data_IF_499823978300
#
_entry.id   IF_499823978300
#
_cell.length_a   1.000
_cell.length_b   1.000
_cell.length_c   1.000
_cell.angle_alpha   90.00
_cell.angle_beta   90.00
_cell.angle_gamma   90.00
#
_symmetry.space_group_name_H-M   'P 1'
#
loop_
_entity.id
_entity.type
_entity.pdbx_description
1 polymer ?
#
# COMPACT_ATOMS: atom_id res chain seq x y z
N UNK A 1 -11.97 3.69 10.35
CA UNK A 1 -12.65 5.31 9.02
C UNK A 1 -12.30 4.69 7.55
N UNK A 2 -11.04 4.61 7.30
CA UNK A 2 -11.02 4.25 6.00
C UNK A 2 -11.68 3.14 5.27
N UNK A 3 -12.00 1.62 6.14
CA UNK A 3 -12.34 0.78 5.57
C UNK A 3 -13.74 1.10 5.10
N UNK A 4 -14.86 2.07 5.68
CA UNK A 4 -16.05 2.96 5.63
C UNK A 4 -16.31 3.43 4.22
N UNK A 5 -14.74 4.04 3.93
CA UNK A 5 -14.73 5.33 3.09
C UNK A 5 -14.56 4.37 1.57
N UNK A 6 -13.66 3.29 1.92
CA UNK A 6 -13.38 2.79 0.94
C UNK A 6 -14.17 1.31 0.18
N UNK A 7 -15.70 1.10 1.67
CA UNK A 7 -15.94 0.14 1.23
C UNK A 7 -17.10 0.05 0.07
N UNK A 8 -17.16 1.01 -0.14
CA UNK A 8 -18.14 2.12 -2.02
C UNK A 8 -17.59 1.58 -3.04
N UNK A 9 -16.01 1.96 -2.91
CA UNK A 9 -15.14 1.89 -4.19
C UNK A 9 -14.14 0.51 -4.03
N UNK A 10 -14.42 -0.67 -3.18
CA UNK A 10 -13.59 -1.90 -3.32
C UNK A 10 -12.32 -2.20 -3.38
N UNK A 11 -11.83 -1.13 -2.60
CA UNK A 11 -10.19 -0.99 -2.98
C UNK A 11 -9.61 -2.14 -2.21
N UNK A 12 -8.99 -3.06 -2.44
CA UNK A 12 -8.60 -4.64 -2.35
C UNK A 12 -7.38 -3.84 -1.18
N UNK A 13 -6.93 -2.89 -0.95
CA UNK A 13 -5.48 -2.72 -0.50
C UNK A 13 -5.64 -1.60 0.80
N UNK A 14 -7.21 -1.45 0.86
CA UNK A 14 -7.45 -0.56 1.96
C UNK A 14 -6.69 -1.33 3.27
N UNK A 15 -6.97 -2.60 3.46
CA UNK A 15 -6.61 -3.50 4.59
C UNK A 15 -5.75 -3.33 4.70
N UNK A 16 -3.96 -3.34 3.80
CA UNK A 16 -2.86 -3.42 3.37
C UNK A 16 -2.82 -2.48 4.06
N UNK A 17 -3.48 -1.40 3.80
CA UNK A 17 -2.66 0.31 4.28
C UNK A 17 -3.45 0.15 5.63
N UNK A 18 -3.94 -0.12 6.11
CA UNK A 18 -4.36 -0.05 7.21
C UNK A 18 -3.42 -0.73 8.23
N UNK A 19 -3.03 -2.05 7.78
CA UNK A 19 -1.95 -2.62 8.27
C UNK A 19 -0.50 -1.91 8.55
N UNK A 20 -0.09 -0.82 7.24
CA UNK A 20 1.08 -0.93 7.10
C UNK A 20 1.12 0.89 7.97
N UNK A 21 -0.17 1.46 8.15
CA UNK A 21 -0.33 2.60 9.19
C UNK A 21 0.17 2.30 10.30
N UNK A 22 -0.66 0.67 10.92
CA UNK A 22 -0.49 -0.11 12.01
C UNK A 22 1.08 0.11 12.68
N UNK A 23 1.70 -0.46 11.82
CA UNK A 23 3.69 -0.92 11.51
C UNK A 23 4.28 0.09 11.39
N UNK A 24 4.31 0.71 10.55
CA UNK A 24 5.39 1.48 10.62
C UNK A 24 5.02 2.86 10.47
N UNK A 25 3.70 3.53 10.71
CA UNK A 25 2.88 5.04 10.50
C UNK A 25 2.35 5.10 11.76
N UNK A 26 2.62 5.48 13.15
CA UNK A 26 1.69 5.49 14.09
C UNK A 26 1.77 6.97 14.20
N UNK A 27 0.71 7.62 13.33
CA UNK A 27 1.71 9.52 13.36
C UNK A 27 0.58 9.80 12.29
N UNK A 28 -0.38 10.86 13.23
CA UNK A 28 -1.71 11.53 11.86
C UNK A 28 -1.08 11.90 10.69
N UNK A 29 -2.12 11.92 9.71
CA UNK A 29 -1.75 11.93 8.19
C UNK A 29 -2.64 12.95 7.69
N UNK A 30 -1.63 13.77 7.27
CA UNK A 30 -1.77 14.91 6.58
C UNK A 30 -3.27 15.55 5.30
N UNK A 31 -4.13 16.01 5.56
CA UNK A 31 -4.80 15.71 4.39
C UNK A 31 -4.32 16.02 2.85
N UNK A 32 -3.49 16.84 3.12
CA UNK A 32 -2.54 16.45 1.20
C UNK A 32 -2.17 14.64 0.93
N UNK A 33 -1.58 13.84 1.90
CA UNK A 33 -0.89 12.93 2.03
C UNK A 33 -2.42 12.01 1.82
N UNK A 34 -3.30 12.39 2.36
CA UNK A 34 -5.37 11.43 1.96
C UNK A 34 -5.45 11.99 1.04
N UNK A 35 -5.59 13.02 0.13
CA UNK A 35 -5.71 13.31 -1.17
C UNK A 35 -5.33 12.63 -2.66
N UNK A 36 -3.90 12.30 -1.86
CA UNK A 36 -2.95 11.66 -2.60
C UNK A 36 -3.12 10.31 -2.64
N UNK A 37 -3.54 9.63 -1.59
CA UNK A 37 -3.49 8.13 -1.26
C UNK A 37 -5.30 8.02 -2.39
N UNK A 38 -5.89 8.76 -2.37
CA UNK A 38 -7.20 8.72 -2.78
C UNK A 38 -7.52 8.74 -3.89
N UNK A 39 -6.35 9.55 -4.60
CA UNK A 39 -6.02 9.39 -6.42
C UNK A 39 -5.47 8.12 -6.71
N UNK A 40 -4.15 7.64 -5.86
CA UNK A 40 -3.50 6.43 -5.77
C UNK A 40 -4.72 5.53 -5.59
N UNK A 41 -4.97 5.03 -5.03
CA UNK A 41 -6.32 4.02 -5.15
C UNK A 41 -7.24 4.28 -6.22
N UNK A 42 -7.73 5.32 -6.91
CA UNK A 42 -8.53 5.61 -7.91
C UNK A 42 -7.35 5.14 -9.41
N UNK A 43 -6.04 5.66 -9.53
CA UNK A 43 -5.43 5.44 -10.58
C UNK A 43 -4.43 4.24 -10.74
N UNK A 44 -4.18 3.79 -9.81
CA UNK A 44 -3.15 2.80 -9.36
C UNK A 44 -3.81 1.35 -9.41
N UNK A 45 -3.95 0.45 -10.39
CA UNK A 45 -4.42 -0.40 -9.88
C UNK A 45 -3.66 -1.72 -9.10
N UNK A 46 -4.93 -2.64 -8.54
CA UNK A 46 -4.12 -3.25 -7.09
C UNK A 46 -3.00 -4.14 -7.30
N UNK A 47 -2.54 -4.12 -8.84
CA UNK A 47 -1.06 -4.63 -9.16
C UNK A 47 0.05 -4.15 -9.35
N UNK A 48 -0.17 -2.23 -8.55
CA UNK A 48 0.56 -1.49 -8.59
C UNK A 48 1.17 -1.47 -10.41
N UNK A 49 0.96 -2.48 -11.19
CA UNK A 49 1.50 -2.27 -12.52
C UNK A 49 1.29 -0.63 -13.03
N UNK A 50 0.16 0.52 -12.41
CA UNK A 50 0.51 1.66 -13.07
C UNK A 50 0.98 2.61 -12.27
N UNK A 51 1.85 1.72 -11.45
CA UNK A 51 2.63 3.27 -10.25
C UNK A 51 4.02 3.56 -10.97
N UNK A 52 4.15 4.92 -10.83
CA UNK A 52 5.49 5.64 -11.04
C UNK A 52 5.51 6.26 -9.88
N UNK A 53 6.93 5.85 -9.54
CA UNK A 53 7.91 6.10 -8.56
C UNK A 53 8.57 7.48 -8.51
N UNK A 54 8.45 8.17 -9.92
CA UNK A 54 9.19 9.23 -10.03
C UNK A 54 8.49 10.34 -10.10
N UNK A 55 6.94 9.85 -9.63
CA UNK A 55 5.76 10.72 -9.60
C UNK A 55 5.92 11.45 -8.56
N UNK A 56 4.93 12.96 -8.46
CA UNK A 56 4.58 13.98 -7.57
C UNK A 56 3.95 13.01 -6.11
N UNK A 57 4.50 11.54 -5.94
CA UNK A 57 3.49 11.00 -4.61
C UNK A 57 4.66 11.68 -3.50
N UNK A 58 3.57 11.59 -2.47
CA UNK A 58 4.07 11.46 -0.82
C UNK A 58 5.20 10.20 -0.60
N UNK A 59 6.37 10.70 -0.12
CA UNK A 59 7.17 9.86 0.73
C UNK A 59 6.70 8.31 1.04
N UNK A 60 5.33 8.61 2.08
CA UNK A 60 4.49 7.38 2.39
C UNK A 60 3.80 6.56 2.05
N UNK A 61 3.40 7.16 0.46
CA UNK A 61 2.89 6.18 -0.57
C UNK A 61 3.98 5.31 -1.16
N UNK A 62 5.18 5.81 -1.12
CA UNK A 62 6.08 5.15 -1.62
C UNK A 62 6.66 3.89 -0.45
N UNK A 63 6.61 4.44 0.44
CA UNK A 63 6.73 3.48 1.55
C UNK A 63 5.66 2.35 1.77
N UNK A 64 4.48 2.56 1.37
CA UNK A 64 3.88 1.73 0.99
C UNK A 64 3.88 0.68 -0.05
N UNK A 65 4.04 1.26 -1.46
CA UNK A 65 4.21 0.51 -2.11
C UNK A 65 5.72 -0.62 -2.18
N UNK A 66 6.36 -0.33 -1.39
CA UNK A 66 7.62 -1.03 -1.12
C UNK A 66 7.01 -2.07 -0.18
N UNK A 67 6.10 -1.55 1.16
CA UNK A 67 5.24 -2.62 1.32
C UNK A 67 4.41 -3.88 1.45
N UNK A 68 3.56 -3.32 -0.01
CA UNK A 68 2.97 -4.16 -0.90
C UNK A 68 4.18 -5.30 -1.61
N UNK A 69 5.21 -4.95 -2.09
CA UNK A 69 5.90 -5.81 -2.62
C UNK A 69 6.53 -6.80 -2.15
N UNK A 70 7.07 -6.14 -0.63
CA UNK A 70 7.77 -7.23 0.17
C UNK A 70 6.59 -7.96 1.00
N UNK A 71 5.39 -7.58 1.26
CA UNK A 71 4.40 -8.69 1.64
C UNK A 71 3.68 -9.42 0.40
N UNK A 72 4.19 -9.45 -0.49
CA UNK A 72 4.00 -10.41 -1.63
C UNK A 72 2.27 -10.59 -2.27
N UNK A 73 1.80 -9.40 -2.19
CA UNK A 73 0.59 -9.26 -2.91
C UNK A 73 0.56 -9.74 -4.42
N UNK A 74 1.95 -9.59 -4.80
CA UNK A 74 2.55 -9.73 -6.44
C UNK A 74 2.76 -11.66 -6.52
N UNK A 75 3.21 -11.96 -5.53
CA UNK A 75 3.66 -13.45 -5.29
C UNK A 75 3.69 -14.33 -3.97
N UNK A 76 2.90 -15.19 -4.20
CA UNK A 76 2.92 -16.43 -3.58
C UNK A 76 4.68 -17.21 -3.65
N UNK A 77 5.49 -17.57 -2.51
CA UNK A 77 6.48 -18.34 -2.73
C UNK A 77 7.70 -17.68 -2.92
N UNK A 78 8.16 -17.53 -1.89
CA UNK A 78 9.97 -18.09 -1.45
C UNK A 78 9.75 -17.97 0.31
N UNK A 79 9.02 -19.06 0.74
CA UNK A 79 9.15 -19.64 1.39
C UNK A 79 10.55 -20.42 1.35
N UNK A 80 11.74 -20.42 1.01
CA UNK A 80 12.87 -21.34 0.90
C UNK A 80 14.11 -21.04 2.56
N UNK A 81 13.07 -21.03 3.53
CA UNK A 81 13.94 -21.70 4.53
C UNK A 81 14.29 -22.89 4.46
N UNK A 82 14.91 -23.16 3.72
CA UNK A 82 15.26 -24.96 3.46
C UNK A 82 16.71 -24.63 3.98
N UNK A 83 16.71 -25.53 5.04
CA UNK A 83 17.71 -25.90 5.97
C UNK A 83 18.89 -26.66 5.59
N UNK A 84 20.17 -26.61 5.89
CA UNK A 84 21.34 -28.10 5.80
C UNK A 84 22.24 -27.34 4.83
N UNK A 85 23.39 -26.70 5.05
CA UNK A 85 24.54 -27.09 5.20
C UNK A 85 25.02 -26.68 5.96
#
# INVERSE_FOLDING_TARGET
MWQLLFAEKQWPLVDHWCQFLQARHNKAISRDTWSQLLEFAKTVSSNLSDYDAEGAWPYLIDEFVDYLKENGVNQHGQINDSSLN
#
